data_IF_101586947610
#
_entry.id   IF_101586947610
#
_cell.length_a   1.000
_cell.length_b   1.000
_cell.length_c   1.000
_cell.angle_alpha   90.00
_cell.angle_beta   90.00
_cell.angle_gamma   90.00
#
_symmetry.space_group_name_H-M   'P 1'
#
loop_
_entity.id
_entity.type
_entity.pdbx_description
1 polymer ?
#
# COMPACT_ATOMS: atom_id res chain seq x y z
N UNK A 1 2.51 -23.45 8.94
CA UNK A 1 0.92 -23.53 7.59
C UNK A 1 0.67 -22.54 7.55
N UNK A 2 -0.27 -21.76 6.62
CA UNK A 2 -1.19 -21.07 6.72
C UNK A 2 -2.44 -21.49 6.59
N UNK A 3 -3.15 -21.78 8.04
CA UNK A 3 -4.40 -22.62 8.26
C UNK A 3 -5.72 -21.77 7.38
N UNK A 4 -5.45 -21.42 7.06
CA UNK A 4 -6.69 -20.61 5.60
C UNK A 4 -6.05 -20.43 4.48
N UNK A 5 -6.98 -21.05 3.43
CA UNK A 5 -6.64 -21.54 2.33
C UNK A 5 -6.54 -19.39 1.05
N UNK A 6 -5.60 -18.85 1.55
CA UNK A 6 -5.23 -17.68 1.05
C UNK A 6 -3.66 -18.04 0.23
N UNK A 7 -3.76 -17.46 -1.43
CA UNK A 7 -2.63 -17.28 -1.38
C UNK A 7 -1.94 -15.68 -1.40
N UNK A 8 -0.77 -16.01 -0.57
CA UNK A 8 -0.87 -14.35 -0.36
C UNK A 8 1.17 -14.02 -1.29
N UNK A 9 0.80 -12.97 -0.96
CA UNK A 9 1.89 -11.68 -2.31
C UNK A 9 2.25 -10.76 -1.03
N UNK A 10 3.69 -10.64 -0.77
CA UNK A 10 4.75 -9.76 -0.04
C UNK A 10 5.22 -9.07 -1.35
N UNK A 11 4.84 -7.82 -1.56
CA UNK A 11 5.97 -7.00 -2.43
C UNK A 11 6.94 -5.99 -1.78
N UNK A 12 7.94 -6.03 -2.29
CA UNK A 12 8.86 -5.25 -2.12
C UNK A 12 8.81 -4.19 -2.99
N UNK A 13 9.36 -2.78 -2.39
CA UNK A 13 9.07 -1.90 -3.09
C UNK A 13 10.53 -0.56 -2.62
N UNK A 14 10.65 0.43 -3.59
CA UNK A 14 12.00 0.92 -4.04
C UNK A 14 11.20 2.33 -2.52
N UNK A 15 12.58 2.93 -1.79
CA UNK A 15 12.74 3.08 -0.71
C UNK A 15 12.74 4.84 -0.55
N UNK A 16 12.54 5.70 0.07
CA UNK A 16 13.09 7.03 0.06
C UNK A 16 14.40 6.68 0.43
N UNK A 17 15.48 7.68 -0.23
CA UNK A 17 15.71 8.83 -0.99
C UNK A 17 15.29 8.43 -1.89
N UNK A 18 15.34 7.42 -2.78
CA UNK A 18 15.37 7.29 -4.50
C UNK A 18 14.02 7.34 -4.74
N UNK A 19 13.55 7.12 -4.46
CA UNK A 19 11.65 7.52 -4.66
C UNK A 19 10.97 8.20 -3.67
N UNK A 20 9.77 9.59 -4.40
CA UNK A 20 9.10 9.89 -3.45
C UNK A 20 8.00 9.11 -2.97
N UNK A 21 7.27 9.48 -1.91
CA UNK A 21 6.49 8.57 -1.05
C UNK A 21 4.97 8.27 -2.50
N UNK A 22 4.94 9.23 -3.25
CA UNK A 22 3.82 8.93 -4.27
C UNK A 22 4.47 7.67 -4.81
N UNK A 23 5.51 7.66 -5.52
CA UNK A 23 6.18 6.79 -6.14
C UNK A 23 6.03 5.32 -6.20
N UNK A 24 6.32 5.22 -4.56
CA UNK A 24 5.99 4.14 -3.70
C UNK A 24 4.26 3.84 -4.25
N UNK A 25 2.96 4.21 -3.56
CA UNK A 25 1.65 4.38 -3.95
C UNK A 25 2.13 3.69 -5.28
N UNK A 26 2.56 4.03 -6.75
CA UNK A 26 2.23 3.69 -7.77
C UNK A 26 2.85 2.35 -7.99
N UNK A 27 3.81 1.84 -7.47
CA UNK A 27 4.32 0.46 -7.25
C UNK A 27 3.84 -0.69 -6.15
N UNK A 28 3.51 0.21 -5.14
CA UNK A 28 2.56 -1.14 -4.71
C UNK A 28 1.12 -1.09 -5.64
N UNK A 29 0.14 -0.17 -6.14
CA UNK A 29 -1.04 -0.63 -6.96
C UNK A 29 0.05 -1.22 -8.49
N UNK A 30 0.64 -1.58 -9.19
CA UNK A 30 0.90 -2.06 -9.88
C UNK A 30 1.60 -3.25 -9.27
N UNK A 31 2.07 -3.75 -7.80
CA UNK A 31 2.35 -4.78 -7.39
C UNK A 31 1.22 -5.42 -7.11
N UNK A 32 -0.32 -5.28 -6.62
CA UNK A 32 -1.16 -5.65 -6.51
C UNK A 32 -2.16 -6.02 -7.26
N UNK A 33 -1.95 -5.14 -8.73
CA UNK A 33 -2.38 -5.51 -9.84
C UNK A 33 -1.83 -6.92 -10.34
N UNK A 34 -0.52 -6.84 -10.81
CA UNK A 34 0.22 -8.15 -11.18
C UNK A 34 -0.09 -9.35 -10.01
N UNK A 35 -0.14 -8.93 -8.66
CA UNK A 35 -1.01 -10.57 -7.99
C UNK A 35 -2.47 -10.60 -8.19
N UNK A 36 -3.10 -9.32 -8.53
CA UNK A 36 -4.82 -9.56 -8.55
C UNK A 36 -5.50 -10.23 -10.17
N UNK A 37 -4.00 -10.53 -11.19
CA UNK A 37 -4.28 -11.20 -12.34
C UNK A 37 -3.80 -12.19 -12.25
N UNK A 38 -3.00 -12.67 -11.09
CA UNK A 38 -2.62 -14.47 -10.78
C UNK A 38 -4.00 -15.29 -10.14
N UNK A 39 -4.86 -14.41 -9.41
CA UNK A 39 -5.57 -15.37 -8.21
C UNK A 39 -6.99 -14.59 -8.53
N UNK A 40 -7.99 -15.65 -8.76
CA UNK A 40 -9.57 -15.00 -8.71
C UNK A 40 -10.26 -14.62 -7.44
N UNK A 41 -11.50 -14.13 -6.99
CA UNK A 41 -11.81 -13.84 -5.99
C UNK A 41 -11.50 -12.77 -5.21
N UNK A 42 -11.90 -12.30 -3.57
CA UNK A 42 -11.66 -11.17 -3.30
C UNK A 42 -10.10 -11.15 -2.62
N UNK A 43 -10.02 -9.66 -2.42
CA UNK A 43 -8.62 -9.16 -2.15
C UNK A 43 -8.73 -8.63 -0.80
N UNK A 44 -7.85 -8.98 0.22
CA UNK A 44 -7.66 -8.47 1.34
C UNK A 44 -6.24 -7.81 1.18
N UNK A 45 -6.01 -6.51 1.83
CA UNK A 45 -4.76 -5.69 1.95
C UNK A 45 -4.40 -5.79 3.46
N UNK A 46 -3.15 -5.70 3.43
CA UNK A 46 -2.89 -5.75 4.94
C UNK A 46 -1.50 -5.03 5.20
N UNK A 47 -0.97 -4.46 6.18
CA UNK A 47 0.29 -3.52 6.10
C UNK A 47 0.37 -2.78 7.38
N UNK A 48 1.78 -2.89 7.64
CA UNK A 48 2.43 -2.36 8.72
C UNK A 48 2.94 -0.89 9.15
N UNK A 49 2.40 -0.21 9.74
CA UNK A 49 3.24 1.16 9.71
C UNK A 49 3.43 1.97 8.38
N UNK A 50 4.24 2.10 7.81
CA UNK A 50 4.75 2.89 5.71
C UNK A 50 3.47 1.82 5.19
N UNK A 51 3.43 0.44 5.83
CA UNK A 51 2.28 -0.67 5.01
C UNK A 51 0.79 0.11 5.35
N UNK A 52 0.99 0.14 6.80
CA UNK A 52 -0.69 0.55 6.70
C UNK A 52 -1.37 1.83 6.03
N UNK A 53 -0.23 2.72 5.65
CA UNK A 53 -0.07 3.82 4.95
C UNK A 53 -0.79 3.46 3.52
N UNK A 54 0.78 2.39 2.68
CA UNK A 54 0.16 2.04 2.02
C UNK A 54 -0.96 1.60 1.26
N UNK A 55 -1.35 0.11 2.04
CA UNK A 55 -2.95 -0.63 2.15
C UNK A 55 -3.69 0.54 2.16
N UNK A 56 -3.93 1.42 3.00
CA UNK A 56 -5.07 2.79 3.20
C UNK A 56 -5.08 3.20 1.81
N UNK A 57 -4.16 3.53 1.12
CA UNK A 57 -3.99 4.70 -0.13
C UNK A 57 -4.35 3.99 -1.16
N UNK A 58 -4.79 2.72 -1.39
CA UNK A 58 -5.55 1.97 -2.22
C UNK A 58 -7.08 1.66 -2.25
N UNK A 59 -7.18 2.29 -1.38
CA UNK A 59 -8.97 2.28 -1.19
C UNK A 59 -9.49 3.88 -1.19
N UNK A 60 -8.85 4.86 -1.28
CA UNK A 60 -9.22 6.40 -1.38
C UNK A 60 -9.91 6.54 -3.11
N UNK A 61 -10.13 7.76 -2.81
CA UNK A 61 -10.75 8.45 -4.20
C UNK A 61 -9.74 8.54 -5.61
N UNK A 62 -8.46 8.85 -5.08
CA UNK A 62 -7.12 8.76 -5.81
C UNK A 62 -6.64 7.61 -5.71
N UNK A 63 -7.23 6.13 -5.37
CA UNK A 63 -6.70 5.08 -5.71
C UNK A 63 -5.66 5.15 -7.12
N UNK A 64 -4.67 4.56 -7.29
CA UNK A 64 -3.60 3.76 -8.23
C UNK A 64 -4.14 2.48 -8.99
N UNK A 65 -5.33 1.96 -8.42
CA UNK A 65 -6.12 1.00 -9.13
C UNK A 65 -6.77 0.83 -9.70
N UNK A 66 -7.36 -0.01 -11.05
CA UNK A 66 -7.66 -0.20 -11.93
C UNK A 66 -9.49 -0.30 -11.29
N UNK A 67 -10.56 0.04 -11.35
CA UNK A 67 -12.10 0.00 -11.15
C UNK A 67 -12.74 -1.33 -10.72
N UNK A 68 -11.78 -2.19 -11.39
CA UNK A 68 -12.03 -3.57 -11.22
C UNK A 68 -11.46 -4.63 -10.19
N UNK A 69 -10.18 -4.31 -9.78
CA UNK A 69 -9.38 -4.70 -8.67
C UNK A 69 -9.80 -3.97 -7.69
N UNK A 70 -9.98 -2.74 -7.54
CA UNK A 70 -10.39 -1.68 -6.41
C UNK A 70 -12.27 -2.72 -5.95
N UNK A 71 -12.70 -3.00 -6.94
CA UNK A 71 -13.62 -3.21 -6.45
C UNK A 71 -13.66 -4.86 -5.59
N UNK A 72 -12.94 -5.63 -6.19
CA UNK A 72 -12.46 -6.35 -5.53
C UNK A 72 -11.49 -6.94 -4.27
N UNK A 73 -11.60 -5.28 -3.33
CA UNK A 73 -11.14 -5.54 -2.35
C UNK A 73 -12.41 -5.22 -1.05
N UNK A 74 -12.05 -6.40 -0.24
CA UNK A 74 -13.04 -6.49 0.77
C UNK A 74 -12.71 -5.94 2.15
N UNK A 75 -11.30 -6.18 2.20
CA UNK A 75 -10.80 -5.43 3.53
C UNK A 75 -9.84 -4.87 3.73
N UNK A 76 -9.35 -4.04 4.27
CA UNK A 76 -8.04 -3.15 4.60
C UNK A 76 -7.81 -3.36 5.99
N UNK A 77 -6.64 -3.63 6.32
CA UNK A 77 -6.40 -3.79 7.65
C UNK A 77 -4.98 -3.05 7.76
N UNK A 78 -5.26 -1.55 8.41
CA UNK A 78 -4.07 -1.01 8.61
C UNK A 78 -3.57 -1.22 10.08
N UNK A 79 -2.22 -1.50 9.85
CA UNK A 79 -2.08 -2.29 11.33
C UNK A 79 -0.78 -0.93 11.93
N UNK A 80 -1.19 -0.24 12.77
CA UNK A 80 -0.12 1.06 13.08
C UNK A 80 -0.03 2.20 12.04
N UNK A 81 -0.70 2.43 11.23
CA UNK A 81 -0.63 2.66 9.77
C UNK A 81 -0.43 4.98 10.11
N UNK A 82 0.19 4.81 8.87
CA UNK A 82 0.40 6.49 9.17
C UNK A 82 -0.46 7.16 8.19
N UNK A 83 -1.10 7.39 9.22
CA UNK A 83 -2.51 8.09 8.19
C UNK A 83 -2.34 9.86 7.87
N UNK A 84 -1.65 10.61 8.60
CA UNK A 84 -1.47 11.53 8.65
C UNK A 84 -0.05 12.32 8.40
N UNK A 85 0.47 12.54 7.38
CA UNK A 85 2.09 12.61 7.04
C UNK A 85 2.50 13.59 7.38
N UNK A 86 1.40 15.05 7.85
CA UNK A 86 2.19 16.15 8.24
C UNK A 86 2.66 16.31 9.15
N UNK A 87 2.73 15.40 10.71
CA UNK A 87 3.65 15.58 11.68
C UNK A 87 5.20 15.01 11.57
N UNK A 88 4.90 14.29 10.36
CA UNK A 88 5.91 13.66 9.81
C UNK A 88 7.41 14.66 9.31
N UNK A 89 6.89 15.80 8.53
CA UNK A 89 7.69 17.12 7.85
C UNK A 89 8.26 18.00 8.94
N UNK A 90 7.82 17.81 10.38
CA UNK A 90 8.37 18.39 11.41
C UNK A 90 9.85 17.70 12.30
N UNK A 91 10.16 16.49 11.24
CA UNK A 91 11.17 15.55 12.01
C UNK A 91 12.24 15.70 11.07
N UNK A 92 13.49 14.99 11.55
CA UNK A 92 14.58 15.00 10.77
C UNK A 92 14.31 13.43 9.80
N UNK A 93 13.53 13.01 9.86
CA UNK A 93 13.09 11.76 8.78
C UNK A 93 12.17 12.87 7.47
N UNK A 94 12.42 14.33 7.35
CA UNK A 94 11.94 14.26 6.54
C UNK A 94 12.96 15.16 5.55
N UNK A 95 14.04 14.73 5.63
CA UNK A 95 15.27 14.92 4.88
C UNK A 95 15.37 13.99 3.91
N UNK A 96 14.77 12.59 4.47
CA UNK A 96 14.90 11.38 3.56
C UNK A 96 13.45 11.13 2.79
N UNK A 97 12.23 11.45 3.81
CA UNK A 97 11.31 11.43 3.05
C UNK A 97 10.89 12.37 2.31
N UNK A 98 11.63 13.68 2.40
CA UNK A 98 11.27 15.02 1.22
C UNK A 98 9.44 15.14 1.36
N UNK A 99 9.02 15.05 2.25
CA UNK A 99 7.33 15.17 2.29
C UNK A 99 6.89 16.59 2.35
N UNK A 100 6.21 16.91 0.91
CA UNK A 100 6.18 18.53 1.13
C UNK A 100 4.23 18.77 1.30
#
# INVERSE_FOLDING_TARGET
>A
VLDSCFAVARPSYTQCPDIRIAGIVTEIGTAISRAAAMVDGPLILTGHSAGGHLASRMVTVTTPLAAGIARRIRHVVSISGLHDLRPLMRTDMNATLKID
#
